data_IF_779451364568
#
_entry.id   IF_779451364568
#
_cell.length_a   1.000
_cell.length_b   1.000
_cell.length_c   1.000
_cell.angle_alpha   90.00
_cell.angle_beta   90.00
_cell.angle_gamma   90.00
#
_symmetry.space_group_name_H-M   'P 1'
#
loop_
_entity.id
_entity.type
_entity.pdbx_description
1 polymer ?
#
# COMPACT_ATOMS: atom_id res chain seq x y z
N UNK A 1 -33.16 6.22 11.39
CA UNK A 1 -31.36 6.51 11.14
C UNK A 1 -31.40 4.76 11.63
N UNK A 2 -31.93 3.92 10.39
CA UNK A 2 -31.42 2.02 10.67
C UNK A 2 -31.20 1.63 9.50
N UNK A 3 -30.56 2.24 8.86
CA UNK A 3 -30.71 2.02 7.19
C UNK A 3 -29.52 2.50 6.48
N UNK A 4 -28.31 1.86 6.48
CA UNK A 4 -27.35 2.03 5.25
C UNK A 4 -26.26 0.49 5.40
N UNK A 5 -26.32 -0.26 6.25
CA UNK A 5 -25.48 -1.55 6.17
C UNK A 5 -25.77 -2.61 6.87
N UNK A 6 -27.55 -2.79 7.39
CA UNK A 6 -28.40 -3.96 8.09
C UNK A 6 -27.17 -4.45 8.79
N UNK A 7 -26.46 -3.95 9.73
CA UNK A 7 -25.98 -4.27 10.48
C UNK A 7 -26.33 -4.05 12.15
N UNK A 8 -26.78 -4.52 13.06
CA UNK A 8 -27.44 -3.90 14.00
C UNK A 8 -26.46 -3.36 15.03
N UNK A 9 -27.29 -2.38 15.89
CA UNK A 9 -26.09 -2.16 16.74
C UNK A 9 -25.59 -3.12 17.87
N UNK A 10 -26.31 -4.28 18.04
CA UNK A 10 -25.85 -5.06 18.60
C UNK A 10 -24.86 -6.10 18.50
N UNK A 11 -24.91 -6.33 17.49
CA UNK A 11 -23.55 -6.73 16.12
C UNK A 11 -22.39 -5.70 16.24
N UNK A 12 -22.41 -4.77 16.18
CA UNK A 12 -21.60 -3.55 16.68
C UNK A 12 -20.90 -3.88 18.20
N UNK A 13 -21.76 -4.00 18.80
CA UNK A 13 -21.28 -4.26 20.52
C UNK A 13 -20.74 -5.78 20.85
N UNK A 14 -21.11 -6.91 19.81
CA UNK A 14 -20.63 -7.56 20.08
C UNK A 14 -19.03 -7.97 19.43
N UNK A 15 -18.86 -7.64 18.43
CA UNK A 15 -17.38 -7.63 17.39
C UNK A 15 -16.62 -6.44 18.66
N UNK A 16 -17.41 -5.35 18.77
CA UNK A 16 -16.19 -4.52 19.87
C UNK A 16 -15.61 -5.02 21.30
N UNK A 17 -16.66 -5.93 21.72
CA UNK A 17 -16.49 -7.06 22.78
C UNK A 17 -15.60 -7.91 22.92
N UNK A 18 -14.98 -8.66 21.50
CA UNK A 18 -14.98 -9.42 21.17
C UNK A 18 -15.23 -11.01 20.95
N UNK A 19 -16.88 -10.71 21.31
CA UNK A 19 -17.65 -11.55 21.17
C UNK A 19 -17.98 -12.35 19.60
N UNK A 20 -17.14 -11.52 18.77
CA UNK A 20 -17.33 -12.03 17.67
C UNK A 20 -16.28 -11.73 16.93
N UNK A 21 -14.85 -12.46 17.08
CA UNK A 21 -13.42 -12.52 16.84
C UNK A 21 -13.10 -12.33 15.23
N UNK A 22 -14.53 -13.25 14.73
CA UNK A 22 -14.10 -13.08 12.88
C UNK A 22 -15.45 -12.56 12.20
N UNK A 23 -15.70 -11.24 12.04
CA UNK A 23 -16.94 -10.89 11.15
C UNK A 23 -16.62 -11.52 9.55
N UNK A 24 -17.75 -11.30 9.27
CA UNK A 24 -17.44 -12.30 7.72
C UNK A 24 -17.29 -10.89 6.56
N UNK A 25 -16.32 -11.45 6.23
CA UNK A 25 -15.91 -10.69 4.22
C UNK A 25 -16.72 -9.14 4.01
N UNK A 26 -18.07 -9.83 3.86
CA UNK A 26 -19.39 -9.28 3.29
C UNK A 26 -20.09 -7.89 4.50
N UNK A 27 -19.20 -8.37 5.97
CA UNK A 27 -19.91 -7.50 7.25
C UNK A 27 -18.97 -6.55 7.17
N UNK A 28 -17.39 -6.65 7.04
CA UNK A 28 -16.50 -5.65 7.07
C UNK A 28 -16.50 -5.09 5.94
N UNK A 29 -16.74 -5.43 4.82
CA UNK A 29 -17.19 -4.26 3.71
C UNK A 29 -18.10 -3.24 3.73
N UNK A 30 -19.41 -3.95 4.91
CA UNK A 30 -20.23 -2.84 5.11
C UNK A 30 -19.48 -1.67 6.20
N UNK A 31 -19.16 -2.71 7.27
CA UNK A 31 -18.65 -1.92 8.41
C UNK A 31 -17.75 -0.44 7.36
N UNK A 32 -16.60 -0.80 6.62
CA UNK A 32 -15.79 0.09 5.62
C UNK A 32 -16.44 0.98 4.93
N UNK A 33 -17.42 0.56 4.18
CA UNK A 33 -18.31 1.88 3.30
C UNK A 33 -18.82 2.76 4.49
N UNK A 34 -19.51 2.43 5.93
CA UNK A 34 -19.80 2.65 6.71
C UNK A 34 -18.78 3.83 7.71
N UNK A 35 -17.81 3.00 7.91
CA UNK A 35 -17.02 4.14 8.95
C UNK A 35 -15.91 4.75 7.73
N UNK A 36 -15.88 4.76 6.58
CA UNK A 36 -14.93 5.35 5.46
C UNK A 36 -13.62 4.87 6.13
N UNK A 37 -13.33 3.68 6.28
CA UNK A 37 -12.27 2.93 6.68
C UNK A 37 -11.53 1.57 5.41
N UNK A 38 -10.19 1.72 5.27
CA UNK A 38 -9.96 0.82 4.14
C UNK A 38 -10.56 -0.83 4.80
N UNK A 39 -11.09 -1.08 3.50
CA UNK A 39 -11.89 -2.89 3.91
C UNK A 39 -10.30 -4.13 3.95
N UNK A 40 -9.35 -3.65 2.79
CA UNK A 40 -8.45 -4.13 3.19
C UNK A 40 -7.71 -4.63 4.52
N UNK A 41 -7.49 -3.58 5.53
CA UNK A 41 -6.83 -3.09 6.72
C UNK A 41 -8.00 -4.51 7.67
N UNK A 42 -9.32 -4.23 7.66
CA UNK A 42 -10.05 -4.48 8.20
C UNK A 42 -10.34 -6.34 8.31
N UNK A 43 -9.97 -7.15 6.87
CA UNK A 43 -9.76 -8.08 6.56
C UNK A 43 -8.91 -8.55 7.11
N UNK A 44 -7.13 -7.47 6.92
CA UNK A 44 -6.21 -8.10 7.65
C UNK A 44 -6.24 -8.46 9.16
N UNK A 45 -7.07 -7.17 9.80
CA UNK A 45 -7.09 -7.34 11.40
C UNK A 45 -8.18 -8.49 11.86
N UNK A 46 -9.10 -8.71 10.86
CA UNK A 46 -9.94 -9.85 11.36
C UNK A 46 -9.13 -11.36 10.79
N UNK A 47 -7.81 -11.51 10.09
CA UNK A 47 -7.16 -12.61 9.90
C UNK A 47 -7.75 -13.15 8.99
N UNK A 48 -8.58 -12.37 8.10
CA UNK A 48 -9.16 -13.04 6.71
C UNK A 48 -8.09 -12.83 5.59
N UNK A 49 -7.16 -11.93 5.32
CA UNK A 49 -6.19 -12.08 4.56
C UNK A 49 -4.69 -11.81 5.51
N UNK A 50 -3.63 -12.48 5.07
CA UNK A 50 -2.71 -11.50 5.64
C UNK A 50 -1.64 -11.02 4.81
N UNK A 51 -1.14 -9.90 4.69
CA UNK A 51 -0.67 -9.36 3.59
C UNK A 51 0.97 -9.62 3.62
N UNK A 52 1.63 -10.45 2.70
CA UNK A 52 2.85 -10.89 2.60
C UNK A 52 3.02 -9.46 2.82
N UNK A 53 3.78 -8.96 3.83
CA UNK A 53 5.03 -7.59 3.08
C UNK A 53 5.55 -7.67 2.85
N UNK A 54 4.90 -7.25 1.10
CA UNK A 54 5.84 -6.53 0.01
C UNK A 54 6.01 -4.99 0.44
N UNK A 55 6.79 -4.99 1.53
CA UNK A 55 7.65 -3.50 1.73
C UNK A 55 7.93 -3.17 0.18
N UNK A 56 7.47 -2.31 -0.76
CA UNK A 56 8.24 -2.53 -1.49
C UNK A 56 9.57 -1.94 -1.84
N UNK A 57 10.43 -3.30 -2.14
CA UNK A 57 11.94 -3.61 -2.19
C UNK A 57 12.09 -2.12 -3.24
N UNK A 58 12.80 -1.35 -2.38
CA UNK A 58 13.10 -0.01 -3.21
C UNK A 58 13.70 -0.98 -5.01
N UNK A 59 13.21 -0.76 -5.81
CA UNK A 59 13.76 -1.05 -7.39
C UNK A 59 14.27 0.15 -7.49
N UNK A 60 15.36 0.32 -8.03
CA UNK A 60 16.17 0.96 -8.85
C UNK A 60 15.29 2.02 -9.55
N UNK A 61 14.19 1.60 -9.98
CA UNK A 61 13.00 2.11 -11.25
C UNK A 61 12.02 2.68 -9.99
N UNK A 62 11.79 2.49 -9.17
CA UNK A 62 10.94 2.81 -8.10
C UNK A 62 11.40 3.67 -7.33
N UNK A 63 12.38 3.68 -7.64
CA UNK A 63 13.28 4.91 -5.94
C UNK A 63 13.67 5.91 -7.04
N UNK A 64 13.79 5.87 -8.35
CA UNK A 64 14.14 6.79 -9.66
C UNK A 64 13.16 7.59 -9.76
N UNK A 65 11.70 6.81 -9.88
CA UNK A 65 10.37 8.02 -10.48
C UNK A 65 9.85 8.57 -8.99
N UNK A 66 10.18 8.36 -7.77
CA UNK A 66 9.73 8.72 -6.84
C UNK A 66 10.82 9.90 -6.17
N UNK A 67 11.46 10.16 -6.42
CA UNK A 67 12.72 11.26 -6.93
C UNK A 67 13.12 12.12 -8.20
N UNK A 68 12.45 12.18 -9.29
CA UNK A 68 12.25 12.71 -10.36
C UNK A 68 11.44 13.58 -10.37
N UNK A 69 10.39 14.04 -9.89
CA UNK A 69 9.50 14.58 -9.59
C UNK A 69 10.52 16.15 -8.40
N UNK A 70 10.63 15.35 -7.77
CA UNK A 70 11.80 16.62 -6.42
C UNK A 70 13.65 16.96 -7.19
N UNK A 71 13.59 16.29 -8.14
CA UNK A 71 14.96 16.37 -8.87
C UNK A 71 14.85 18.20 -9.74
N UNK A 72 16.19 19.13 -9.36
CA UNK A 72 16.19 20.13 -10.11
C UNK A 72 16.58 20.16 -11.94
N UNK A 73 16.53 20.83 -12.49
CA UNK A 73 16.88 20.47 -13.90
C UNK A 73 18.55 20.49 -13.77
N UNK A 74 19.73 21.25 -13.08
CA UNK A 74 20.97 20.45 -13.06
C UNK A 74 21.44 19.41 -12.28
N UNK A 75 20.51 18.94 -11.43
CA UNK A 75 20.89 17.34 -10.87
C UNK A 75 20.42 16.58 -11.88
N UNK A 76 19.39 16.60 -12.56
CA UNK A 76 18.82 15.70 -14.13
C UNK A 76 20.20 15.90 -14.98
N UNK A 77 21.01 17.06 -15.45
CA UNK A 77 22.04 16.94 -16.27
C UNK A 77 22.81 16.27 -15.90
N UNK A 78 23.50 16.32 -14.34
CA UNK A 78 24.16 15.60 -13.68
C UNK A 78 24.11 14.14 -13.73
N UNK A 79 22.79 13.33 -13.47
CA UNK A 79 22.26 12.46 -13.55
C UNK A 79 22.70 11.77 -14.87
N UNK A 80 22.29 12.19 -15.75
CA UNK A 80 22.50 11.94 -17.46
C UNK A 80 23.62 12.13 -17.86
N UNK A 81 24.70 12.77 -17.39
CA UNK A 81 26.18 12.55 -17.32
C UNK A 81 27.01 11.87 -16.83
N UNK A 82 26.29 11.29 -15.69
CA UNK A 82 26.76 9.94 -14.61
C UNK A 82 26.11 8.73 -15.18
N UNK A 83 25.36 8.56 -15.86
CA UNK A 83 24.81 7.27 -16.41
C UNK A 83 25.80 7.01 -17.62
N UNK A 84 25.88 8.23 -18.64
CA UNK A 84 26.82 8.19 -19.56
C UNK A 84 28.19 7.86 -19.06
N UNK A 85 28.60 8.03 -18.83
CA UNK A 85 30.19 7.82 -17.96
C UNK A 85 29.47 6.39 -17.47
N UNK A 86 29.00 5.48 -16.62
CA UNK A 86 28.67 4.45 -16.61
C UNK A 86 28.63 3.13 -17.38
N UNK A 87 27.88 3.66 -18.20
CA UNK A 87 27.72 3.25 -19.71
C UNK A 87 29.23 2.58 -20.54
N UNK A 88 29.94 3.54 -20.57
CA UNK A 88 31.32 3.91 -21.07
C UNK A 88 31.81 3.02 -20.30
N UNK A 89 32.12 2.89 -18.88
CA UNK A 89 32.99 1.98 -18.47
C UNK A 89 32.24 0.25 -18.26
N UNK A 90 31.34 0.17 -18.33
CA UNK A 90 30.85 -0.96 -18.80
C UNK A 90 30.97 -1.62 -20.01
N UNK A 91 31.02 -0.91 -20.95
CA UNK A 91 31.24 -0.93 -22.18
C UNK A 91 32.94 -1.57 -22.53
N UNK A 92 33.59 -0.63 -21.79
CA UNK A 92 35.16 -1.15 -21.93
C UNK A 92 36.16 -2.69 -21.12
N UNK A 93 34.83 -2.94 -20.15
CA UNK A 93 35.12 -3.73 -19.18
C UNK A 93 34.45 -5.44 -20.34
N UNK A 94 33.47 -5.00 -21.14
CA UNK A 94 33.27 -6.39 -21.49
C UNK A 94 33.83 -6.30 -23.19
N UNK A 95 35.27 -5.67 -23.27
CA UNK A 95 36.13 -5.95 -24.33
C UNK A 95 37.60 -7.14 -24.21
#
# INVERSE_FOLDING_TARGET
MERSTGISNAYLSQVETGKIEKPSPAKLYALAEMYKVSYDKLMETAGHITRQSTEPQPTLAGTAFSTMDDLTPEEKDALATYLTALRLMKKNDAG
#
